data_IF_974803271447
#
_entry.id   IF_974803271447
#
_cell.length_a   1.000
_cell.length_b   1.000
_cell.length_c   1.000
_cell.angle_alpha   90.00
_cell.angle_beta   90.00
_cell.angle_gamma   90.00
#
_symmetry.space_group_name_H-M   'P 1'
#
loop_
_entity.id
_entity.type
_entity.pdbx_description
1 polymer ?
#
# COMPACT_ATOMS: atom_id res chain seq x y z
N UNK A 1 17.43 -5.19 -12.52
CA UNK A 1 17.10 -4.17 -11.79
C UNK A 1 17.92 -3.92 -10.83
N UNK A 2 18.89 -2.81 -10.52
CA UNK A 2 19.44 -2.90 -9.27
C UNK A 2 18.54 -1.80 -8.16
N UNK A 3 18.25 -2.70 -7.17
CA UNK A 3 17.57 -3.21 -5.98
C UNK A 3 18.30 -1.98 -5.32
N UNK A 4 17.43 -1.15 -4.13
CA UNK A 4 18.11 -0.45 -3.43
C UNK A 4 17.05 0.12 -2.21
N UNK A 5 17.66 0.15 -1.04
CA UNK A 5 16.85 0.60 -0.01
C UNK A 5 17.51 2.12 0.29
N UNK A 6 16.71 3.16 1.07
CA UNK A 6 17.28 4.65 1.18
C UNK A 6 16.65 4.70 2.18
N UNK A 7 17.49 5.63 3.45
CA UNK A 7 16.35 5.86 4.75
C UNK A 7 16.39 7.43 4.56
N UNK A 8 15.41 7.81 5.83
CA UNK A 8 15.60 9.19 5.93
C UNK A 8 15.01 9.18 7.48
N UNK A 9 14.96 10.56 8.33
CA UNK A 9 14.79 10.25 9.30
C UNK A 9 13.67 10.97 10.17
N UNK A 10 12.88 11.20 8.61
CA UNK A 10 11.59 12.10 8.45
C UNK A 10 10.46 11.58 7.40
N UNK A 11 9.61 11.05 8.17
CA UNK A 11 8.72 10.24 7.12
C UNK A 11 7.73 11.17 5.69
N UNK A 12 7.40 12.02 5.97
CA UNK A 12 7.28 13.24 4.46
C UNK A 12 8.63 13.42 3.91
N UNK A 13 9.68 13.65 3.91
CA UNK A 13 10.53 13.42 3.40
C UNK A 13 11.06 11.93 2.68
N UNK A 14 10.26 11.46 3.36
CA UNK A 14 10.67 10.22 2.48
C UNK A 14 9.34 9.78 1.16
N UNK A 15 8.39 10.52 1.47
CA UNK A 15 7.77 10.48 0.43
C UNK A 15 7.53 11.38 -0.74
N UNK A 16 8.21 12.88 -0.61
CA UNK A 16 8.71 13.65 -1.22
C UNK A 16 9.88 12.85 -1.80
N UNK A 17 10.26 12.29 -1.36
CA UNK A 17 11.88 11.50 -2.14
C UNK A 17 10.84 11.39 -3.49
N UNK A 18 10.32 9.94 -2.85
CA UNK A 18 9.63 9.04 -4.01
C UNK A 18 8.83 10.08 -4.99
N UNK A 19 8.07 10.43 -4.54
CA UNK A 19 7.12 11.28 -5.32
C UNK A 19 7.86 12.13 -6.72
N UNK A 20 9.23 12.84 -6.05
CA UNK A 20 10.42 13.38 -7.10
C UNK A 20 11.10 12.59 -7.87
N UNK A 21 11.22 10.99 -7.43
CA UNK A 21 12.08 10.18 -8.05
C UNK A 21 11.21 9.91 -9.31
N UNK A 22 9.62 9.92 -8.86
CA UNK A 22 9.13 9.00 -9.72
C UNK A 22 8.28 10.24 -10.79
N UNK A 23 8.96 11.45 -10.68
CA UNK A 23 8.47 12.55 -11.58
C UNK A 23 9.93 12.39 -12.37
N UNK A 24 11.21 11.87 -11.87
CA UNK A 24 12.03 12.16 -12.83
C UNK A 24 11.84 11.20 -14.08
N UNK A 25 11.03 11.80 -15.06
CA UNK A 25 11.09 10.83 -16.56
C UNK A 25 12.00 10.00 -17.55
N UNK A 26 13.07 11.02 -17.05
CA UNK A 26 14.75 9.93 -17.33
C UNK A 26 15.30 9.10 -16.64
N UNK A 27 14.42 8.85 -15.57
CA UNK A 27 14.76 7.94 -14.23
C UNK A 27 13.96 6.76 -14.19
N UNK A 28 14.20 5.80 -15.01
CA UNK A 28 13.56 4.37 -15.06
C UNK A 28 13.62 3.82 -13.88
N UNK A 29 12.22 3.64 -12.89
CA UNK A 29 12.05 2.87 -11.65
C UNK A 29 11.22 2.37 -12.63
N UNK A 30 11.27 0.73 -11.64
CA UNK A 30 10.20 0.14 -11.75
C UNK A 30 9.25 -0.25 -10.20
N UNK A 31 9.87 0.18 -9.01
CA UNK A 31 9.19 0.13 -7.75
C UNK A 31 10.04 1.61 -7.23
N UNK A 32 8.87 1.61 -6.15
CA UNK A 32 9.00 2.70 -5.66
C UNK A 32 8.25 2.36 -3.97
N UNK A 33 8.65 2.42 -2.89
CA UNK A 33 7.58 1.97 -2.00
C UNK A 33 8.64 2.60 -0.35
N UNK A 34 7.31 2.89 0.15
CA UNK A 34 7.96 4.13 2.09
C UNK A 34 7.09 3.12 2.33
N UNK A 35 8.04 3.40 3.33
CA UNK A 35 7.45 2.77 4.47
C UNK A 35 7.91 3.19 5.96
N UNK A 36 7.01 3.68 6.99
CA UNK A 36 7.04 4.93 8.03
C UNK A 36 7.61 3.80 9.24
N UNK A 37 8.42 4.56 9.64
CA UNK A 37 9.14 3.85 10.95
C UNK A 37 7.81 3.90 11.76
N UNK A 38 8.54 2.36 12.98
CA UNK A 38 9.02 1.21 13.08
C UNK A 38 9.20 0.26 11.88
N UNK A 39 8.54 0.27 10.31
CA UNK A 39 8.09 -0.58 9.83
C UNK A 39 9.14 -1.54 9.38
N UNK A 40 10.41 -1.03 9.37
CA UNK A 40 11.61 -1.25 8.43
C UNK A 40 12.70 -1.95 9.67
N UNK A 41 12.31 -1.16 10.64
CA UNK A 41 13.44 -1.78 12.27
C UNK A 41 12.52 -3.07 13.00
N UNK A 42 11.34 -3.17 12.84
CA UNK A 42 10.24 -4.26 13.52
C UNK A 42 9.88 -5.56 12.75
N UNK A 43 9.80 -5.07 11.40
CA UNK A 43 9.13 -6.21 10.93
C UNK A 43 10.02 -6.99 10.16
N UNK A 44 11.29 -6.09 8.90
CA UNK A 44 12.43 -6.16 8.05
C UNK A 44 13.31 -6.91 8.70
N UNK A 45 13.29 -8.06 9.41
CA UNK A 45 14.82 -8.86 9.93
C UNK A 45 16.07 -8.72 9.23
N UNK A 46 16.50 -8.83 8.31
CA UNK A 46 17.47 -8.71 7.53
C UNK A 46 18.02 -7.10 7.07
N UNK A 47 16.98 -6.16 7.00
CA UNK A 47 17.18 -4.48 7.13
C UNK A 47 17.32 -4.35 8.78
N UNK A 48 16.83 -4.60 9.30
CA UNK A 48 16.72 -3.75 10.84
C UNK A 48 18.26 -3.66 11.44
N UNK A 49 19.00 -4.73 11.39
CA UNK A 49 20.82 -4.29 11.81
C UNK A 49 21.37 -3.22 10.89
N UNK A 50 20.88 -2.57 10.10
CA UNK A 50 20.79 -1.30 9.07
C UNK A 50 20.27 0.11 9.28
N UNK A 51 19.16 -0.17 10.58
CA UNK A 51 18.27 1.04 10.52
C UNK A 51 18.18 1.50 11.92
N UNK A 52 17.69 2.27 12.71
CA UNK A 52 17.04 2.54 13.94
C UNK A 52 15.58 2.29 13.76
N UNK A 53 15.31 2.51 15.02
CA UNK A 53 13.58 2.76 15.20
C UNK A 53 13.05 3.80 14.37
N UNK A 54 12.99 4.84 14.58
CA UNK A 54 12.99 6.18 13.57
C UNK A 54 13.16 6.42 12.55
N UNK A 55 13.80 5.42 11.98
CA UNK A 55 14.18 5.62 10.31
C UNK A 55 13.20 4.43 9.84
N UNK A 56 12.76 5.84 8.77
CA UNK A 56 11.40 5.28 7.80
C UNK A 56 12.77 4.93 6.48
N UNK A 57 12.15 4.09 5.48
CA UNK A 57 13.03 3.53 4.62
C UNK A 57 11.89 3.43 3.17
N UNK A 58 12.61 4.17 2.00
CA UNK A 58 12.39 3.74 0.82
C UNK A 58 12.72 2.45 -0.13
N UNK A 59 12.47 1.75 -0.23
CA UNK A 59 12.61 0.32 -0.95
C UNK A 59 12.50 1.13 -2.74
N UNK A 60 13.25 0.61 -3.78
CA UNK A 60 13.44 1.16 -4.85
C UNK A 60 14.35 0.31 -5.97
N UNK A 61 14.05 0.24 -7.29
CA UNK A 61 14.29 -0.44 -8.11
C UNK A 61 14.42 0.30 -9.52
N UNK A 62 15.85 0.37 -9.65
CA UNK A 62 16.00 1.53 -11.05
C UNK A 62 16.98 0.90 -11.79
N UNK A 63 16.47 0.95 -13.12
CA UNK A 63 17.43 -0.01 -14.31
C UNK A 63 18.88 0.66 -14.53
N UNK A 64 19.58 -0.26 -14.47
CA UNK A 64 21.00 0.41 -14.81
C UNK A 64 21.58 1.23 -14.78
N UNK A 65 20.95 1.25 -16.60
CA UNK A 65 21.23 2.81 -17.41
C UNK A 65 20.94 3.40 -16.67
N UNK A 66 19.96 3.94 -15.98
CA UNK A 66 19.31 5.14 -14.97
C UNK A 66 20.06 5.39 -13.67
N UNK A 67 21.36 4.69 -13.38
CA UNK A 67 21.79 4.64 -12.11
C UNK A 67 23.17 6.03 -11.82
N UNK A 68 23.27 6.38 -12.54
CA UNK A 68 23.63 7.56 -12.85
C UNK A 68 23.14 8.77 -13.02
N UNK A 69 21.65 8.67 -13.44
CA UNK A 69 20.93 9.62 -13.01
C UNK A 69 20.43 9.70 -11.46
N UNK A 70 20.30 8.57 -11.30
CA UNK A 70 19.70 8.19 -9.56
C UNK A 70 20.68 8.83 -8.90
N UNK A 71 22.02 8.51 -8.94
CA UNK A 71 22.94 8.73 -8.07
C UNK A 71 23.04 10.31 -7.64
N UNK A 72 22.86 10.98 -9.18
CA UNK A 72 22.72 12.44 -9.66
C UNK A 72 21.61 13.27 -8.66
N UNK A 73 20.52 12.80 -8.54
CA UNK A 73 19.56 13.20 -8.15
C UNK A 73 19.32 12.75 -6.49
N UNK A 74 19.84 11.93 -5.61
CA UNK A 74 20.19 11.33 -4.61
C UNK A 74 21.12 12.58 -4.14
N UNK A 75 22.63 12.54 -4.60
CA UNK A 75 23.16 14.08 -4.33
C UNK A 75 22.71 14.88 -3.60
N UNK A 76 21.47 15.59 -4.16
CA UNK A 76 20.73 17.00 -4.27
C UNK A 76 20.09 16.79 -2.91
N UNK A 77 19.82 14.98 -2.36
CA UNK A 77 18.67 15.07 -1.01
C UNK A 77 19.63 15.00 0.40
N UNK A 78 20.12 15.74 0.97
CA UNK A 78 20.99 15.48 1.91
C UNK A 78 19.87 14.71 3.60
N UNK A 79 18.81 14.61 3.18
CA UNK A 79 17.96 13.96 3.82
C UNK A 79 17.46 12.70 3.34
N UNK A 80 18.25 11.98 2.52
CA UNK A 80 18.08 10.72 2.20
C UNK A 80 19.62 10.22 1.84
N UNK A 81 19.71 9.05 2.56
CA UNK A 81 20.78 7.71 2.51
C UNK A 81 20.67 6.69 2.19
N UNK A 82 21.59 6.20 0.85
CA UNK A 82 21.41 5.27 0.55
C UNK A 82 22.24 4.05 1.58
N UNK A 83 21.33 2.90 2.02
CA UNK A 83 21.89 2.16 2.72
C UNK A 83 22.30 1.07 2.39
N UNK A 84 21.64 0.61 1.13
CA UNK A 84 21.56 -0.87 0.44
C UNK A 84 21.83 -0.24 -1.29
N UNK A 85 22.34 -1.30 -1.83
CA UNK A 85 22.36 -1.15 -3.14
C UNK A 85 22.46 -3.10 -3.84
N UNK A 86 22.22 -3.42 -4.72
CA UNK A 86 21.78 -4.75 -4.92
C UNK A 86 23.86 -5.34 -5.28
N UNK A 87 24.02 -3.94 -5.86
CA UNK A 87 25.54 -4.65 -7.35
C UNK A 87 26.54 -3.81 -6.69
N UNK A 88 26.36 -3.09 -5.47
CA UNK A 88 27.39 -2.87 -4.19
C UNK A 88 26.83 -1.98 -3.09
N UNK A 89 27.38 -3.34 -1.96
CA UNK A 89 27.33 -3.39 -0.97
C UNK A 89 27.96 -4.51 0.05
N UNK A 90 28.22 -4.57 1.06
CA UNK A 90 28.58 -5.06 2.17
C UNK A 90 27.96 -5.69 3.23
N UNK A 91 26.79 -5.97 3.05
CA UNK A 91 26.20 -7.02 4.25
C UNK A 91 26.38 -8.29 3.63
N UNK A 92 26.56 -8.42 5.47
CA UNK A 92 26.96 -9.86 5.65
C UNK A 92 25.92 -10.73 5.17
N UNK A 93 24.19 -10.23 5.51
CA UNK A 93 23.42 -10.91 4.54
C UNK A 93 22.71 -10.45 3.54
N UNK A 94 22.35 -10.71 2.47
CA UNK A 94 21.66 -9.92 1.43
C UNK A 94 20.29 -9.59 2.01
N UNK A 95 19.41 -8.61 2.00
CA UNK A 95 18.30 -8.62 2.36
C UNK A 95 17.24 -9.57 1.76
N UNK A 96 17.70 -10.41 0.07
CA UNK A 96 16.66 -11.04 -0.58
C UNK A 96 16.40 -9.80 -1.74
N UNK A 97 15.13 -10.42 -2.53
CA UNK A 97 15.09 -9.15 -3.19
C UNK A 97 14.02 -8.21 -2.91
N UNK A 98 14.21 -6.72 -3.07
CA UNK A 98 13.66 -5.61 -2.61
C UNK A 98 12.00 -5.75 -2.76
N UNK A 99 11.79 -6.34 -3.86
CA UNK A 99 10.21 -6.06 -4.19
C UNK A 99 9.36 -7.03 -3.25
N UNK A 100 9.91 -8.32 -2.60
CA UNK A 100 9.68 -8.65 -1.40
C UNK A 100 9.05 -7.82 -0.10
N UNK A 101 9.87 -6.62 -0.05
CA UNK A 101 9.47 -5.45 0.81
C UNK A 101 8.25 -4.92 0.67
N UNK A 102 7.95 -4.33 -0.91
CA UNK A 102 6.67 -3.63 -1.22
C UNK A 102 5.33 -5.01 -1.26
N UNK A 103 4.56 -4.11 -1.42
CA UNK A 103 2.80 -4.36 -1.74
C UNK A 103 2.73 -5.22 -0.54
N UNK A 104 1.84 -6.40 -1.07
CA UNK A 104 1.44 -6.80 0.66
C UNK A 104 2.02 -7.71 1.16
N UNK A 105 3.92 -8.13 0.53
CA UNK A 105 4.71 -8.48 1.30
C UNK A 105 5.29 -7.74 2.47
N UNK A 106 4.91 -6.59 2.32
CA UNK A 106 5.56 -5.88 3.97
C UNK A 106 4.24 -6.31 4.80
N UNK A 107 3.15 -6.47 4.39
CA UNK A 107 2.32 -7.18 5.62
C UNK A 107 2.32 -8.39 6.14
N UNK A 108 2.90 -9.45 4.74
CA UNK A 108 3.23 -10.75 5.16
C UNK A 108 4.75 -10.95 5.80
N UNK A 109 5.49 -10.16 5.81
CA UNK A 109 6.61 -9.72 6.63
C UNK A 109 6.35 -9.26 8.11
N UNK A 110 5.24 -8.21 8.16
CA UNK A 110 4.93 -7.80 10.12
C UNK A 110 3.72 -8.97 10.24
N UNK A 111 3.05 -9.69 9.97
CA UNK A 111 1.97 -10.89 10.13
C UNK A 111 2.94 -11.95 10.95
N UNK A 112 4.32 -12.43 10.25
CA UNK A 112 5.11 -12.88 10.48
C UNK A 112 5.83 -12.74 11.77
N UNK A 113 5.71 -11.93 12.39
CA UNK A 113 6.55 -11.07 13.34
C UNK A 113 5.27 -10.77 14.62
N UNK A 114 4.26 -10.11 14.16
CA UNK A 114 3.16 -9.44 15.24
C UNK A 114 1.87 -10.30 14.35
N UNK A 115 1.20 -11.51 14.67
CA UNK A 115 0.14 -12.24 13.79
C UNK A 115 -1.26 -10.93 13.85
N UNK A 116 -1.42 -9.89 15.02
CA UNK A 116 -2.46 -8.93 15.14
C UNK A 116 -2.51 -8.07 13.97
N UNK A 117 -1.55 -7.88 13.13
CA UNK A 117 -1.71 -6.62 11.88
C UNK A 117 -2.23 -7.18 11.00
N UNK A 118 -3.35 -6.56 10.32
CA UNK A 118 -3.88 -6.41 9.10
C UNK A 118 -3.20 -5.02 8.35
N UNK A 119 -4.31 -4.62 7.44
CA UNK A 119 -3.60 -3.70 6.36
C UNK A 119 -5.33 -3.09 5.47
N UNK A 120 -5.09 -1.98 5.60
CA UNK A 120 -5.74 -1.31 4.61
C UNK A 120 -5.51 -1.42 3.42
N UNK A 121 -6.45 -0.34 2.11
CA UNK A 121 -6.01 -0.48 0.84
C UNK A 121 -6.58 0.80 0.68
N UNK A 122 -5.45 2.04 0.57
CA UNK A 122 -5.86 3.48 0.12
C UNK A 122 -5.39 3.83 -0.50
N UNK A 123 -6.65 4.77 -1.56
CA UNK A 123 -6.06 5.64 -2.52
C UNK A 123 -5.72 7.02 -2.16
N UNK A 124 -4.26 7.47 -2.09
CA UNK A 124 -3.72 8.68 -2.05
C UNK A 124 -3.93 9.92 -3.44
N UNK A 125 -4.71 10.23 -4.25
CA UNK A 125 -4.56 10.53 -5.14
C UNK A 125 -4.44 11.81 -5.65
N UNK A 126 -3.87 12.15 -6.61
CA UNK A 126 -3.39 13.67 -7.42
C UNK A 126 -4.59 14.58 -7.24
N UNK A 127 -4.86 16.10 -6.67
CA UNK A 127 -2.81 16.34 -6.64
C UNK A 127 -3.03 16.45 -4.87
N UNK A 128 -3.65 16.26 -3.95
CA UNK A 128 -3.53 16.60 -2.43
C UNK A 128 -3.24 15.18 -2.48
N UNK A 129 -2.69 14.66 -2.39
CA UNK A 129 -2.15 12.91 -1.96
C UNK A 129 -1.20 13.47 -0.84
N UNK A 130 -0.43 14.08 -0.95
CA UNK A 130 0.94 14.63 -0.23
C UNK A 130 -0.03 15.00 1.67
N UNK A 131 -1.02 15.93 1.24
CA UNK A 131 -1.64 16.41 2.09
C UNK A 131 -2.60 15.36 3.38
N UNK A 132 -3.02 14.78 2.45
CA UNK A 132 -4.05 13.92 2.90
C UNK A 132 -3.17 12.91 3.22
N UNK A 133 -2.36 12.23 2.49
CA UNK A 133 -1.22 11.28 3.49
C UNK A 133 -0.31 12.16 5.11
N UNK A 134 0.30 13.57 4.93
CA UNK A 134 0.36 13.61 5.92
C UNK A 134 -0.68 13.73 7.06
N UNK A 135 -1.68 13.69 6.99
CA UNK A 135 -3.01 13.77 7.96
C UNK A 135 -3.32 12.69 8.32
N UNK A 136 -3.03 11.51 7.43
CA UNK A 136 -3.69 10.21 8.04
C UNK A 136 -2.78 9.80 8.65
N UNK A 137 -1.06 9.90 8.41
CA UNK A 137 -0.10 10.04 9.34
C UNK A 137 -0.56 10.62 10.42
N UNK A 138 -0.26 11.88 10.78
CA UNK A 138 -0.72 12.86 11.93
C UNK A 138 -1.90 11.85 12.58
N UNK A 139 -2.76 11.78 12.32
CA UNK A 139 -4.33 11.04 12.92
C UNK A 139 -4.13 10.34 13.50
N UNK A 140 -3.39 9.01 13.03
CA UNK A 140 -3.37 7.31 13.10
C UNK A 140 -1.92 7.07 13.94
N UNK A 141 -0.97 7.77 13.18
CA UNK A 141 0.22 6.99 13.92
C UNK A 141 0.59 7.55 15.75
N UNK A 142 0.72 6.23 16.51
CA UNK A 142 1.66 4.75 15.92
C UNK A 142 0.40 3.75 15.85
N UNK A 143 -0.71 4.19 15.72
CA UNK A 143 -1.72 3.12 15.74
C UNK A 143 -1.77 1.99 14.42
N UNK A 144 -1.62 3.16 13.32
CA UNK A 144 -1.78 2.44 11.98
C UNK A 144 -0.24 3.10 11.16
N UNK A 145 0.79 2.38 10.81
CA UNK A 145 1.79 2.91 10.04
C UNK A 145 2.06 2.96 8.82
N UNK A 146 1.89 3.73 7.77
CA UNK A 146 2.13 4.30 6.69
C UNK A 146 2.62 3.58 5.90
N UNK A 147 2.29 2.97 4.83
CA UNK A 147 3.05 2.08 3.57
C UNK A 147 2.76 2.27 2.28
N UNK A 148 3.45 2.78 1.25
CA UNK A 148 2.82 3.70 0.47
C UNK A 148 3.91 3.11 -0.82
N UNK A 149 2.85 2.90 -1.66
CA UNK A 149 3.43 2.24 -3.21
C UNK A 149 3.40 3.59 -4.08
N UNK A 150 3.80 3.99 -4.29
CA UNK A 150 4.20 4.99 -5.75
C UNK A 150 3.49 4.18 -7.12
N UNK A 151 1.99 5.06 -7.67
CA UNK A 151 1.99 5.00 -8.33
C UNK A 151 1.95 5.84 -9.63
N UNK A 152 1.27 5.42 -10.95
CA UNK A 152 0.34 6.66 -12.07
C UNK A 152 -0.71 6.41 -12.42
N UNK A 153 -1.39 7.45 -12.22
CA UNK A 153 -2.67 7.42 -13.08
C UNK A 153 -3.09 8.68 -14.15
N UNK A 154 -3.61 8.66 -14.84
CA UNK A 154 -3.52 9.69 -15.56
C UNK A 154 -2.75 10.44 -16.02
N UNK A 155 -1.12 10.07 -15.99
CA UNK A 155 0.08 10.64 -16.22
C UNK A 155 0.91 11.53 -15.06
N UNK A 156 -0.24 11.41 -13.38
CA UNK A 156 0.54 11.72 -12.68
C UNK A 156 0.66 11.03 -11.66
N UNK A 157 1.49 11.21 -10.47
CA UNK A 157 2.23 10.86 -10.00
C UNK A 157 1.23 10.48 -8.41
N UNK A 158 0.78 9.52 -8.08
CA UNK A 158 -0.09 9.32 -6.72
C UNK A 158 0.52 7.95 -5.76
N UNK A 159 -0.12 7.73 -4.86
CA UNK A 159 -0.01 6.84 -4.12
C UNK A 159 -1.01 5.99 -3.74
N UNK A 160 -0.84 4.29 -3.84
CA UNK A 160 -1.42 3.43 -3.16
C UNK A 160 -0.92 3.30 -1.48
N UNK A 161 -1.90 3.49 -0.43
CA UNK A 161 -1.53 3.11 1.12
C UNK A 161 -2.20 1.57 1.24
N UNK A 162 -1.06 0.77 1.74
CA UNK A 162 -1.39 -0.48 2.55
C UNK A 162 -0.85 -0.55 3.86
N UNK A 163 -1.41 0.78 4.62
CA UNK A 163 -0.73 1.07 5.80
C UNK A 163 -1.32 -0.68 6.44
N UNK A 164 -0.43 -0.49 7.57
CA UNK A 164 -0.52 -1.79 8.70
C UNK A 164 -1.28 -1.27 9.75
N UNK A 165 -2.14 -1.89 10.03
CA UNK A 165 -3.02 -1.69 11.44
C UNK A 165 -2.95 -2.75 12.02
N UNK A 166 -2.59 -2.10 13.69
CA UNK A 166 -3.15 -3.12 14.73
C UNK A 166 -4.13 -3.74 14.88
N UNK A 167 -5.04 -5.00 14.87
CA UNK A 167 -6.47 -5.47 14.83
C UNK A 167 -6.83 -5.13 16.72
N UNK A 168 -7.57 -4.58 16.50
CA UNK A 168 -8.56 -4.11 18.12
C UNK A 168 -9.63 -5.01 18.02
N UNK A 169 -10.62 -4.43 17.40
CA UNK A 169 -11.65 -5.00 17.42
C UNK A 169 -12.62 -4.34 15.82
N UNK A 170 -13.55 -5.25 15.16
CA UNK A 170 -13.89 -4.73 14.33
C UNK A 170 -14.55 -3.41 14.13
N UNK A 171 -15.03 -2.95 15.23
CA UNK A 171 -16.12 -1.50 15.45
C UNK A 171 -14.73 -0.47 14.97
N UNK A 172 -13.83 -0.23 15.76
CA UNK A 172 -12.21 0.54 15.53
C UNK A 172 -11.75 0.34 14.09
N UNK A 173 -12.00 -1.12 13.66
CA UNK A 173 -11.41 -1.24 12.29
C UNK A 173 -12.25 0.31 10.91
N UNK A 174 -13.67 -0.68 11.56
CA UNK A 174 -14.85 0.24 10.51
C UNK A 174 -14.70 1.86 11.02
N UNK A 175 -14.32 2.38 11.95
CA UNK A 175 -14.30 3.49 12.59
C UNK A 175 -12.88 4.16 11.89
N UNK A 176 -11.74 3.44 11.52
CA UNK A 176 -10.57 3.69 10.86
C UNK A 176 -11.35 3.82 9.44
N UNK A 177 -11.94 3.16 8.50
CA UNK A 177 -12.38 2.78 7.30
C UNK A 177 -12.71 4.15 7.39
N UNK A 178 -14.18 4.42 8.30
CA UNK A 178 -14.78 6.23 8.00
C UNK A 178 -14.25 6.94 7.83
N UNK A 179 -13.09 7.22 9.02
CA UNK A 179 -11.97 8.37 9.00
C UNK A 179 -11.34 8.82 7.76
N UNK A 180 -10.61 7.41 7.62
CA UNK A 180 -10.20 8.02 5.74
C UNK A 180 -11.17 8.23 4.72
N UNK A 181 -12.44 8.01 4.62
CA UNK A 181 -13.18 8.49 3.78
C UNK A 181 -13.82 9.88 3.92
N UNK A 182 -14.11 10.54 5.30
CA UNK A 182 -14.52 11.66 5.60
C UNK A 182 -13.46 12.70 5.33
N UNK A 183 -11.98 12.10 5.11
CA UNK A 183 -11.00 12.73 5.12
C UNK A 183 -10.57 12.87 3.75
N UNK A 184 -11.44 12.04 2.73
CA UNK A 184 -11.22 12.16 1.37
C UNK A 184 -9.92 11.07 0.59
N UNK A 185 -10.02 10.05 1.57
CA UNK A 185 -9.22 9.07 1.33
C UNK A 185 -10.34 7.78 0.18
N UNK A 186 -9.86 7.32 -0.56
CA UNK A 186 -10.78 6.50 -1.45
C UNK A 186 -10.15 4.99 -0.68
N UNK A 187 -10.92 3.89 0.01
CA UNK A 187 -10.76 2.85 1.15
C UNK A 187 -11.20 2.25 -0.35
N UNK A 188 -10.39 1.02 -0.79
CA UNK A 188 -11.12 -0.76 -1.26
C UNK A 188 -10.86 -1.37 -0.54
N UNK A 189 -11.85 -1.56 0.40
CA UNK A 189 -12.16 -2.11 1.76
C UNK A 189 -11.43 -4.11 1.48
N UNK A 190 -10.28 -3.61 2.02
CA UNK A 190 -10.09 -5.14 2.12
C UNK A 190 -10.14 -6.79 3.11
N UNK A 191 -11.23 -5.84 3.92
CA UNK A 191 -12.12 -6.90 4.66
C UNK A 191 -13.36 -7.19 4.03
N UNK A 192 -13.39 -7.32 3.20
CA UNK A 192 -14.61 -7.47 2.16
C UNK A 192 -14.19 -8.32 1.21
N UNK A 193 -14.91 -9.53 1.48
CA UNK A 193 -15.17 -10.70 -0.20
C UNK A 193 -16.46 -10.18 -1.32
N UNK A 194 -16.88 -9.62 -1.14
CA UNK A 194 -17.97 -9.35 -2.43
C UNK A 194 -17.23 -7.72 -3.05
N UNK A 195 -17.65 -7.75 -4.43
CA UNK A 195 -16.97 -7.21 -5.46
C UNK A 195 -17.50 -5.70 -5.04
N UNK A 196 -18.56 -5.38 -4.62
CA UNK A 196 -19.05 -4.04 -4.62
C UNK A 196 -18.82 -3.50 -3.27
N UNK A 197 -18.68 -4.32 -2.06
CA UNK A 197 -18.38 -3.69 -0.89
C UNK A 197 -16.69 -3.39 -0.66
N UNK A 198 -16.09 -4.32 -1.60
CA UNK A 198 -14.42 -4.16 -1.96
C UNK A 198 -14.09 -2.77 -2.51
N UNK A 199 -14.98 -1.98 -2.91
CA UNK A 199 -14.60 -0.77 -3.97
C UNK A 199 -14.16 -0.86 -5.09
N UNK A 200 -13.18 -2.01 -5.15
CA UNK A 200 -12.74 -1.86 -6.77
C UNK A 200 -13.66 -2.20 -7.82
N UNK A 201 -14.82 -2.65 -7.60
CA UNK A 201 -15.40 -2.70 -8.58
C UNK A 201 -16.90 -1.92 -8.30
N UNK A 202 -17.59 -0.87 -9.10
CA UNK A 202 -18.64 -0.60 -9.25
C UNK A 202 -19.59 -1.56 -10.41
N UNK A 203 -20.56 -1.91 -9.75
CA UNK A 203 -22.01 -2.86 -10.28
C UNK A 203 -22.17 -1.73 -11.07
N UNK A 204 -22.79 -2.07 -12.06
CA UNK A 204 -23.34 -1.21 -12.92
C UNK A 204 -24.38 -2.47 -14.19
N UNK A 205 -25.27 -2.23 -15.17
CA UNK A 205 -26.07 -2.51 -15.71
C UNK A 205 -25.63 -2.99 -16.79
N UNK A 206 -24.18 -2.59 -17.23
CA UNK A 206 -23.26 -3.07 -17.97
C UNK A 206 -22.61 -4.75 -17.85
N UNK A 207 -21.98 -4.67 -16.20
CA UNK A 207 -21.71 -5.55 -15.90
C UNK A 207 -22.43 -6.73 -15.48
N UNK A 208 -23.77 -6.43 -15.25
CA UNK A 208 -24.95 -7.46 -14.66
C UNK A 208 -25.49 -8.00 -16.14
N UNK A 209 -25.21 -7.31 -17.65
CA UNK A 209 -25.69 -8.31 -18.61
C UNK A 209 -24.70 -9.12 -19.23
N UNK A 210 -23.27 -8.78 -19.06
CA UNK A 210 -22.39 -9.50 -18.95
C UNK A 210 -22.09 -10.84 -18.22
N UNK A 211 -22.21 -10.61 -17.04
CA UNK A 211 -22.67 -11.75 -15.84
C UNK A 211 -24.02 -12.66 -16.67
N UNK A 212 -24.94 -12.05 -17.57
CA UNK A 212 -26.28 -13.10 -17.59
C UNK A 212 -25.93 -13.64 -19.27
N UNK A 213 -24.95 -12.98 -19.54
CA UNK A 213 -24.50 -13.69 -20.88
C UNK A 213 -23.24 -14.95 -20.80
N UNK A 214 -22.00 -15.06 -19.83
CA UNK A 214 -20.69 -15.31 -19.77
C UNK A 214 -21.53 -16.38 -18.45
N UNK A 215 -22.47 -16.13 -17.51
CA UNK A 215 -22.62 -17.26 -16.70
C UNK A 215 -23.83 -17.12 -16.59
N UNK A 216 -24.85 -17.38 -17.17
CA UNK A 216 -26.53 -17.95 -16.94
C UNK A 216 -27.11 -18.31 -16.09
N UNK A 217 -25.95 -18.90 -15.22
CA UNK A 217 -26.40 -20.29 -14.11
C UNK A 217 -26.02 -19.69 -13.10
N UNK A 218 -25.46 -18.66 -13.02
CA UNK A 218 -24.81 -18.30 -11.93
C UNK A 218 -23.54 -19.34 -10.96
N UNK A 219 -22.87 -19.78 -11.80
CA UNK A 219 -21.92 -20.96 -11.30
C UNK A 219 -20.72 -20.36 -11.07
N UNK A 220 -20.02 -19.20 -11.75
CA UNK A 220 -18.98 -18.71 -11.72
C UNK A 220 -18.69 -17.66 -10.38
N UNK A 221 -17.72 -18.34 -9.06
CA UNK A 221 -17.89 -17.51 -7.86
C UNK A 221 -19.05 -16.92 -7.17
N UNK A 222 -20.29 -17.89 -6.70
CA UNK A 222 -21.78 -17.46 -6.46
C UNK A 222 -21.16 -16.94 -5.17
N UNK A 223 -22.08 -15.79 -5.06
CA UNK A 223 -22.19 -14.83 -3.54
C UNK A 223 -20.79 -13.69 -3.70
N UNK A 224 -19.91 -13.92 -4.57
CA UNK A 224 -19.16 -12.70 -4.87
C UNK A 224 -19.37 -11.63 -5.27
N UNK A 225 -20.69 -11.53 -6.26
CA UNK A 225 -21.69 -10.18 -6.87
C UNK A 225 -22.81 -10.08 -6.43
N UNK A 226 -22.86 -9.19 -5.27
CA UNK A 226 -23.97 -8.95 -4.75
C UNK A 226 -25.39 -8.59 -5.49
N UNK A 227 -24.55 -7.53 -6.14
CA UNK A 227 -25.76 -7.40 -7.33
C UNK A 227 -26.77 -8.04 -8.69
N UNK A 228 -25.88 -9.15 -8.18
CA UNK A 228 -26.41 -10.94 -9.05
C UNK A 228 -27.46 -11.42 -8.13
N UNK A 229 -27.42 -11.58 -6.80
CA UNK A 229 -28.29 -12.57 -6.02
C UNK A 229 -29.03 -11.32 -5.55
N UNK A 230 -29.18 -10.30 -5.28
CA UNK A 230 -29.93 -9.39 -4.45
C UNK A 230 -29.62 -7.87 -5.42
N UNK A 231 -30.14 -7.01 -6.11
CA UNK A 231 -29.92 -6.06 -7.01
C UNK A 231 -30.23 -5.11 -6.16
N UNK A 232 -31.16 -5.02 -4.90
CA UNK A 232 -31.89 -4.02 -3.81
C UNK A 232 -31.30 -4.15 -2.84
N UNK A 233 -29.52 -4.59 -2.58
CA UNK A 233 -29.33 -4.63 -1.66
C UNK A 233 -28.89 -2.98 -1.38
N UNK A 234 -28.74 -2.77 -0.03
CA UNK A 234 -28.73 -1.05 0.02
C UNK A 234 -27.04 -0.30 0.32
N UNK A 235 -26.56 -1.57 0.73
CA UNK A 235 -24.58 -1.56 1.23
C UNK A 235 -24.36 -0.51 2.17
N UNK A 236 -25.59 -0.63 3.45
CA UNK A 236 -25.26 0.48 4.09
C UNK A 236 -24.87 -0.07 5.25
N UNK A 237 -24.28 -1.33 5.44
CA UNK A 237 -23.83 -1.99 6.27
C UNK A 237 -22.72 -3.29 5.91
N UNK A 238 -21.15 -2.98 6.29
CA UNK A 238 -20.54 -3.85 6.44
C UNK A 238 -20.72 -5.73 7.31
N UNK A 239 -20.41 -5.98 6.12
CA UNK A 239 -20.56 -7.94 6.50
C UNK A 239 -22.10 -8.21 6.81
N UNK A 240 -22.70 -7.50 5.94
CA UNK A 240 -23.96 -7.55 5.97
C UNK A 240 -25.06 -8.63 5.33
N UNK A 241 -24.09 -9.32 4.13
CA UNK A 241 -24.38 -9.61 3.67
C UNK A 241 -24.80 -11.13 3.92
N UNK A 242 -26.42 -11.81 3.74
CA UNK A 242 -27.08 -13.03 4.57
C UNK A 242 -26.57 -14.03 4.17
N UNK A 243 -25.60 -14.02 3.00
CA UNK A 243 -24.81 -15.42 2.60
C UNK A 243 -23.68 -15.41 3.13
N UNK A 244 -23.19 -14.64 4.16
CA UNK A 244 -22.45 -14.51 4.68
C UNK A 244 -22.09 -15.56 5.58
N UNK A 245 -21.43 -17.08 5.40
CA UNK A 245 -21.59 -18.19 6.43
C UNK A 245 -20.44 -18.21 6.82
N UNK A 246 -20.37 -17.92 8.12
CA UNK A 246 -18.91 -17.88 9.28
C UNK A 246 -18.20 -19.73 9.04
N UNK A 247 -16.84 -18.89 8.69
CA UNK A 247 -15.62 -20.19 8.52
C UNK A 247 -16.15 -20.85 9.93
N UNK A 248 -16.46 -22.21 9.33
CA UNK A 248 -16.60 -23.93 10.47
C UNK A 248 -15.00 -23.73 11.47
#
# INVERSE_FOLDING_TARGET
>A
WTEMFVATDDFMDAVRFAEDLANQDGILIKLGTVFEAPVAHDYFQRVKPHVEQDTNLIALMIAPHSMDGFLTFLARRPEARLIYRSDDNDWARHPGPVFEYGWNHTTLRAIKVDPSITYLQVRYAYPNHLALIERMRDEFSPEILQHLEVLREGGKVMFAGLSLVKFTSEDRLDEIIRLHEDAGAMIFNPHRYTLEEGGRQTVDDRQLRFKREADPKGLLNPGKMIAWDDPDWPFDRMYAYPKLQPAD
#
